data_IF_524236036753
#
_entry.id   IF_524236036753
#
_cell.length_a   1.000
_cell.length_b   1.000
_cell.length_c   1.000
_cell.angle_alpha   90.00
_cell.angle_beta   90.00
_cell.angle_gamma   90.00
#
_symmetry.space_group_name_H-M   'P 1'
#
loop_
_entity.id
_entity.type
_entity.pdbx_description
1 polymer ?
#
# COMPACT_ATOMS: atom_id res chain seq x y z
N UNK A 1 1.94 -6.47 7.72
CA UNK A 1 3.17 -5.74 7.01
C UNK A 1 3.08 -7.07 5.57
N UNK A 2 3.95 -8.16 5.71
CA UNK A 2 3.97 -8.26 4.45
C UNK A 2 3.39 -8.85 3.61
N UNK A 3 2.02 -8.99 3.47
CA UNK A 3 0.85 -9.26 2.60
C UNK A 3 0.41 -7.64 2.01
N UNK A 4 0.78 -6.69 2.59
CA UNK A 4 0.44 -5.22 1.58
C UNK A 4 1.77 -5.11 0.99
N UNK A 5 2.94 -5.17 0.97
CA UNK A 5 4.04 -5.52 0.17
C UNK A 5 3.67 -5.96 -0.84
N UNK A 6 3.33 -7.98 -0.62
CA UNK A 6 3.18 -8.49 -1.72
C UNK A 6 1.82 -7.59 -2.64
N UNK A 7 0.82 -7.44 -2.15
CA UNK A 7 -0.25 -6.64 -2.86
C UNK A 7 0.59 -5.39 -3.72
N UNK A 8 1.22 -4.56 -3.38
CA UNK A 8 2.04 -3.42 -3.82
C UNK A 8 2.69 -4.00 -4.99
N UNK A 9 3.25 -5.11 -5.18
CA UNK A 9 4.07 -5.34 -6.22
C UNK A 9 3.39 -6.04 -6.93
N UNK A 10 2.09 -7.02 -6.71
CA UNK A 10 1.41 -7.64 -7.50
C UNK A 10 0.54 -6.77 -8.85
N UNK A 11 0.20 -5.38 -7.71
CA UNK A 11 -0.41 -4.32 -8.84
C UNK A 11 0.93 -3.69 -9.75
N UNK A 12 1.96 -3.87 -8.89
CA UNK A 12 3.27 -3.16 -9.89
C UNK A 12 3.67 -4.12 -11.03
N UNK A 13 3.35 -5.02 -10.69
CA UNK A 13 3.69 -6.38 -12.28
C UNK A 13 2.64 -6.24 -12.84
N UNK A 14 1.76 -6.07 -12.45
CA UNK A 14 0.61 -6.28 -13.28
C UNK A 14 0.26 -5.10 -13.94
N UNK A 15 0.38 -3.84 -13.52
CA UNK A 15 0.69 -2.65 -14.48
C UNK A 15 1.84 -2.25 -14.94
N UNK A 16 3.30 -2.71 -14.83
CA UNK A 16 4.23 -2.60 -15.73
C UNK A 16 4.41 -3.59 -16.96
N UNK A 17 4.08 -4.81 -16.80
CA UNK A 17 3.79 -5.90 -17.83
C UNK A 17 2.51 -5.96 -18.44
N UNK A 18 1.41 -5.25 -18.33
CA UNK A 18 0.05 -4.82 -18.67
C UNK A 18 -0.86 -5.98 -18.82
N UNK A 19 -0.58 -6.83 -17.47
CA UNK A 19 -1.38 -8.08 -17.13
C UNK A 19 -3.08 -8.07 -17.37
N UNK A 20 -3.81 -8.38 -18.37
CA UNK A 20 -5.00 -8.17 -18.16
C UNK A 20 -5.77 -9.24 -18.89
N UNK A 21 -5.30 -10.19 -19.44
CA UNK A 21 -5.75 -11.73 -20.33
C UNK A 21 -4.94 -12.76 -19.59
N UNK A 22 -5.07 -14.43 -19.60
CA UNK A 22 -4.76 -15.56 -18.61
C UNK A 22 -3.38 -15.66 -19.60
N UNK A 23 -3.46 -15.36 -21.06
CA UNK A 23 -2.59 -15.40 -22.10
C UNK A 23 -0.97 -14.65 -21.16
N UNK A 24 -1.22 -13.40 -21.07
CA UNK A 24 -0.51 -12.78 -20.11
C UNK A 24 0.36 -13.32 -18.97
N UNK A 25 -0.21 -14.10 -18.29
CA UNK A 25 -0.21 -14.80 -17.18
C UNK A 25 1.44 -16.25 -17.62
N UNK A 26 0.41 -16.83 -18.64
CA UNK A 26 1.14 -17.75 -19.40
C UNK A 26 2.25 -17.66 -19.84
N UNK A 27 2.80 -16.65 -20.26
CA UNK A 27 3.55 -15.93 -21.25
C UNK A 27 4.92 -16.07 -19.84
N UNK A 28 4.14 -15.32 -19.10
CA UNK A 28 5.13 -14.98 -17.86
C UNK A 28 5.74 -16.10 -17.83
N UNK A 29 5.03 -16.94 -16.81
CA UNK A 29 5.26 -18.09 -16.15
C UNK A 29 6.20 -18.68 -17.48
N UNK A 30 6.14 -19.15 -19.07
CA UNK A 30 6.97 -19.90 -19.28
C UNK A 30 8.46 -18.74 -19.59
N UNK A 31 8.64 -17.50 -19.35
CA UNK A 31 9.82 -16.88 -19.40
C UNK A 31 10.23 -17.34 -17.90
N UNK A 32 9.72 -17.41 -17.15
CA UNK A 32 10.64 -17.35 -15.66
C UNK A 32 11.18 -16.60 -15.16
N UNK A 33 11.35 -15.23 -15.78
CA UNK A 33 11.59 -14.26 -15.57
C UNK A 33 10.90 -12.86 -15.43
N UNK A 34 11.33 -11.56 -14.66
CA UNK A 34 10.52 -10.18 -15.31
C UNK A 34 11.71 -9.63 -16.34
N UNK A 35 11.69 -9.30 -17.59
CA UNK A 35 12.06 -8.29 -18.02
C UNK A 35 12.94 -7.59 -17.65
N UNK A 36 14.39 -7.27 -17.21
CA UNK A 36 14.40 -6.04 -16.80
C UNK A 36 14.33 -4.73 -17.15
N UNK A 37 14.30 -4.67 -18.93
CA UNK A 37 14.17 -3.91 -19.48
C UNK A 37 12.90 -3.12 -19.72
N UNK A 38 11.96 -3.93 -19.38
CA UNK A 38 10.47 -3.57 -18.97
C UNK A 38 10.44 -2.72 -17.38
N UNK A 39 10.98 -3.64 -16.41
CA UNK A 39 10.97 -2.98 -15.23
C UNK A 39 12.03 -1.47 -14.84
N UNK A 40 13.02 -1.63 -15.43
CA UNK A 40 13.86 -0.36 -15.49
C UNK A 40 13.09 1.02 -16.41
N UNK A 41 12.43 0.73 -17.71
CA UNK A 41 11.47 1.35 -18.03
C UNK A 41 10.60 1.95 -17.55
N UNK A 42 9.82 1.29 -16.88
CA UNK A 42 8.62 1.32 -15.90
C UNK A 42 9.33 2.19 -14.34
N UNK A 43 10.26 2.13 -13.97
CA UNK A 43 10.70 2.67 -13.05
C UNK A 43 11.11 4.04 -13.02
N UNK A 44 12.27 4.24 -14.66
CA UNK A 44 12.45 5.76 -14.87
C UNK A 44 11.18 6.55 -14.71
N UNK A 45 9.99 5.95 -15.56
CA UNK A 45 8.95 6.43 -15.76
C UNK A 45 8.36 7.12 -15.05
N UNK A 46 8.28 6.54 -13.72
CA UNK A 46 7.37 6.68 -12.37
C UNK A 46 8.28 6.93 -11.45
N UNK A 47 9.79 6.83 -11.08
CA UNK A 47 10.82 6.84 -10.12
C UNK A 47 10.43 8.26 -8.90
N UNK A 48 9.71 9.29 -9.54
CA UNK A 48 9.31 10.70 -8.67
C UNK A 48 8.87 10.38 -7.84
N UNK A 49 7.59 9.21 -7.82
CA UNK A 49 6.35 8.73 -7.18
C UNK A 49 6.88 7.64 -6.04
N UNK A 50 8.10 7.28 -5.85
CA UNK A 50 8.65 5.75 -5.35
C UNK A 50 9.29 5.92 -4.07
N UNK A 51 9.86 8.11 -3.91
CA UNK A 51 10.12 8.26 -2.62
C UNK A 51 9.67 8.13 -1.55
N UNK A 52 9.97 8.00 -0.39
CA UNK A 52 9.09 7.98 0.28
C UNK A 52 8.98 9.38 1.06
N UNK A 53 10.18 10.31 1.05
CA UNK A 53 10.05 11.67 1.39
C UNK A 53 10.46 12.58 0.11
N UNK A 54 9.45 12.75 -0.45
CA UNK A 54 9.54 13.90 -1.98
C UNK A 54 8.62 14.95 -1.68
N UNK A 55 8.86 15.95 -1.77
CA UNK A 55 8.46 17.41 -1.56
C UNK A 55 6.75 17.46 -2.50
N UNK A 56 7.63 16.69 -3.49
CA UNK A 56 6.38 16.95 -4.56
C UNK A 56 5.39 15.26 -5.18
N UNK A 57 5.91 14.62 -4.59
CA UNK A 57 5.27 13.15 -4.87
C UNK A 57 5.83 12.46 -3.79
N UNK A 58 5.38 12.33 -2.56
CA UNK A 58 5.52 11.40 -1.84
C UNK A 58 5.08 9.66 -1.40
N UNK A 59 5.45 9.04 -1.63
CA UNK A 59 5.22 7.77 -1.92
C UNK A 59 3.74 7.20 -0.96
N UNK A 60 3.00 7.10 -1.53
CA UNK A 60 1.64 6.70 -0.68
C UNK A 60 1.14 7.56 0.14
N UNK A 61 1.71 9.17 0.25
CA UNK A 61 1.02 9.98 1.05
C UNK A 61 0.48 11.34 0.31
N UNK A 62 -0.14 11.92 0.88
CA UNK A 62 -0.39 13.41 0.04
C UNK A 62 1.14 14.59 0.38
N UNK A 63 1.18 15.39 -0.57
CA UNK A 63 2.49 16.36 -0.21
C UNK A 63 1.29 17.71 0.53
N UNK A 64 0.00 17.63 0.09
CA UNK A 64 -0.59 18.66 0.66
C UNK A 64 -0.60 18.68 1.85
N UNK A 65 -0.50 19.25 2.96
CA UNK A 65 -0.32 18.70 4.18
C UNK A 65 -0.37 20.14 4.95
N UNK A 66 -1.54 20.81 5.95
CA UNK A 66 -1.74 21.65 6.59
C UNK A 66 -1.14 21.88 8.09
N UNK A 67 0.12 22.80 8.46
CA UNK A 67 0.23 22.27 9.42
C UNK A 67 -0.49 22.72 10.79
N UNK A 68 -1.88 23.09 10.00
CA UNK A 68 -2.94 23.21 11.46
C UNK A 68 -3.60 21.91 11.68
N UNK A 69 -3.13 21.35 11.06
CA UNK A 69 -3.91 19.48 11.32
C UNK A 69 -2.53 18.58 12.36
N UNK A 70 -3.79 18.65 13.19
CA UNK A 70 -2.96 17.90 14.62
C UNK A 70 -2.45 17.05 14.45
N UNK A 71 -1.17 17.02 14.50
CA UNK A 71 0.30 15.82 14.57
C UNK A 71 -0.47 14.83 15.17
N UNK A 72 -0.20 13.42 14.79
CA UNK A 72 -0.24 11.72 15.50
C UNK A 72 0.67 11.13 16.02
N UNK A 73 0.63 10.08 16.61
CA UNK A 73 1.77 9.34 16.65
C UNK A 73 1.99 8.67 15.55
N UNK A 74 2.74 8.26 15.56
CA UNK A 74 3.04 6.98 14.33
C UNK A 74 2.25 5.72 14.31
N UNK A 75 2.18 5.58 15.71
CA UNK A 75 1.05 3.93 16.14
C UNK A 75 0.15 4.68 15.86
N UNK A 76 -0.21 5.23 15.22
CA UNK A 76 -1.62 5.35 14.06
C UNK A 76 -1.98 5.08 13.13
N UNK A 77 -0.59 4.84 12.33
CA UNK A 77 -0.45 4.43 11.24
C UNK A 77 -0.39 2.29 11.23
N UNK A 78 0.24 2.38 12.67
CA UNK A 78 0.68 0.43 12.73
C UNK A 78 -0.74 0.43 14.22
N UNK A 79 -1.91 0.72 13.51
CA UNK A 79 -3.20 0.15 14.75
C UNK A 79 -3.20 -0.91 14.80
N UNK A 80 -2.75 -2.18 14.57
CA UNK A 80 -2.81 -3.44 14.45
C UNK A 80 -1.54 -4.10 15.36
N UNK A 81 -0.89 -3.07 15.19
CA UNK A 81 0.68 -3.91 16.01
C UNK A 81 0.52 -2.98 17.20
N UNK A 82 0.40 -1.69 17.28
CA UNK A 82 -0.04 -1.36 18.36
C UNK A 82 -1.06 -0.91 19.42
N UNK A 83 -1.05 -0.72 20.67
CA UNK A 83 -2.48 -0.33 21.43
C UNK A 83 -2.53 1.33 20.98
N UNK A 84 -3.90 1.51 21.28
CA UNK A 84 -4.03 3.03 20.42
C UNK A 84 -5.35 3.37 21.49
N UNK A 85 -5.07 4.97 21.73
CA UNK A 85 -6.28 5.42 22.32
C UNK A 85 -5.97 4.30 23.94
N UNK A 86 -7.67 4.56 24.16
CA UNK A 86 -7.78 3.67 25.48
C UNK A 86 -7.43 2.59 25.65
N UNK A 87 -6.85 1.47 24.29
CA UNK A 87 -6.33 0.34 24.83
C UNK A 87 -5.24 -0.06 25.89
N UNK A 88 -5.55 -0.61 26.61
CA UNK A 88 -4.88 -1.01 27.90
C UNK A 88 -3.15 -1.80 27.06
N UNK A 89 -2.44 -0.99 27.93
CA UNK A 89 -0.79 -1.38 27.32
C UNK A 89 -0.62 -2.44 28.15
N UNK A 90 -0.80 -3.46 27.67
CA UNK A 90 -0.75 -4.77 28.45
C UNK A 90 1.25 -5.28 28.39
N UNK A 91 1.62 -5.41 27.23
CA UNK A 91 2.59 -6.08 26.59
C UNK A 91 3.96 -5.09 26.44
N UNK A 92 3.64 -3.61 25.78
CA UNK A 92 4.32 -2.29 25.72
C UNK A 92 4.70 -2.03 26.69
N UNK A 93 6.01 -1.00 26.87
CA UNK A 93 6.48 -0.29 28.25
C UNK A 93 6.37 1.00 27.65
N UNK A 94 6.19 1.20 26.45
CA UNK A 94 6.37 2.68 25.42
C UNK A 94 5.17 3.20 25.77
N UNK A 95 4.63 4.66 25.75
CA UNK A 95 3.83 5.43 25.28
C UNK A 95 3.38 5.62 23.98
N UNK A 96 2.42 6.05 23.31
CA UNK A 96 2.64 5.73 21.50
C UNK A 96 3.48 7.21 21.09
N UNK A 97 3.48 8.08 21.69
CA UNK A 97 4.63 9.15 21.33
C UNK A 97 5.86 9.02 21.63
N UNK A 98 6.48 8.04 22.28
CA UNK A 98 8.11 6.93 22.07
C UNK A 98 7.49 6.16 21.48
N UNK A 99 7.59 6.00 20.10
CA UNK A 99 7.59 5.35 19.20
C UNK A 99 7.98 5.89 17.79
N UNK A 100 9.67 5.54 17.54
CA UNK A 100 9.93 6.03 16.57
C UNK A 100 10.16 4.83 15.60
N UNK A 101 10.16 5.06 14.08
CA UNK A 101 9.69 4.00 13.12
C UNK A 101 11.02 4.14 12.08
N UNK A 102 11.68 3.91 11.52
CA UNK A 102 12.71 3.57 10.67
C UNK A 102 11.71 3.73 9.20
N UNK A 103 12.36 4.34 8.27
CA UNK A 103 11.90 4.85 6.96
C UNK A 103 11.37 3.70 6.26
N UNK A 104 11.83 2.35 6.43
CA UNK A 104 11.71 1.30 5.94
C UNK A 104 10.47 0.33 6.38
N UNK A 105 9.82 0.91 7.96
CA UNK A 105 8.72 -0.15 8.35
C UNK A 105 7.69 1.27 8.40
N UNK A 106 7.69 2.06 7.57
CA UNK A 106 7.16 3.37 7.35
C UNK A 106 6.59 2.86 5.62
N UNK A 107 7.18 2.82 5.63
CA UNK A 107 7.07 2.52 3.67
C UNK A 107 6.09 0.88 3.48
N UNK A 108 6.77 -0.09 4.29
CA UNK A 108 6.39 -1.17 4.56
C UNK A 108 4.39 -1.06 5.17
N UNK A 109 4.32 -0.28 6.16
CA UNK A 109 2.97 0.31 6.55
C UNK A 109 2.13 0.59 5.95
N UNK A 110 2.51 1.90 4.92
CA UNK A 110 1.77 2.43 3.99
C UNK A 110 1.19 1.42 2.93
N UNK A 111 2.39 0.49 2.29
CA UNK A 111 1.96 -0.61 1.12
C UNK A 111 0.77 -1.48 2.35
N UNK A 112 0.37 -1.93 3.52
CA UNK A 112 -0.38 -2.17 4.38
C UNK A 112 -1.50 -1.76 4.04
N UNK A 113 -1.79 -0.10 4.26
CA UNK A 113 -3.23 0.32 4.10
C UNK A 113 -4.53 0.86 3.50
N UNK A 114 -3.70 0.34 2.06
CA UNK A 114 -4.98 -0.23 0.87
C UNK A 114 -5.65 -1.64 1.24
N UNK A 115 -5.63 -2.28 2.16
CA UNK A 115 -5.80 -3.62 2.43
C UNK A 115 -6.01 -3.22 3.81
N UNK A 116 -5.69 -3.29 4.99
CA UNK A 116 -6.43 -3.23 5.78
C UNK A 116 -6.78 -2.10 7.12
N UNK A 117 -6.68 -1.21 6.47
CA UNK A 117 -7.41 0.07 7.52
C UNK A 117 -8.54 0.14 7.84
N UNK A 118 -8.78 0.38 9.19
CA UNK A 118 -9.90 -0.55 9.88
C UNK A 118 -10.29 1.02 10.00
N UNK A 119 -12.08 0.88 10.70
CA UNK A 119 -12.90 2.16 10.74
C UNK A 119 -12.29 2.74 12.24
N UNK A 120 -11.84 4.03 12.42
CA UNK A 120 -11.05 4.86 13.00
C UNK A 120 -11.32 6.09 14.22
N UNK A 121 -13.32 5.26 14.31
CA UNK A 121 -14.22 6.09 14.89
C UNK A 121 -14.85 7.16 13.37
N UNK A 122 -15.62 8.21 13.80
CA UNK A 122 -16.64 9.22 12.87
C UNK A 122 -15.72 9.75 11.94
N UNK A 123 -15.99 9.48 10.57
CA UNK A 123 -15.27 10.10 9.54
C UNK A 123 -14.44 8.72 9.46
N UNK A 124 -13.88 7.79 9.76
CA UNK A 124 -13.07 6.94 8.99
C UNK A 124 -13.28 5.73 8.11
N UNK A 125 -13.36 6.04 7.29
CA UNK A 125 -14.25 4.33 6.52
C UNK A 125 -12.97 3.10 6.33
N UNK A 126 -13.74 2.26 6.58
CA UNK A 126 -12.58 1.00 5.85
C UNK A 126 -11.87 0.74 4.76
N UNK A 127 -10.99 0.11 4.47
CA UNK A 127 -10.94 -0.10 3.01
C UNK A 127 -11.60 -0.72 2.36
N UNK A 128 -11.62 -0.73 1.15
CA UNK A 128 -12.40 -0.81 0.20
C UNK A 128 -12.84 -2.35 0.04
N UNK A 129 -12.03 -2.98 1.22
CA UNK A 129 -12.65 -4.67 1.70
C UNK A 129 -14.03 -4.72 2.57
N UNK A 130 -14.01 -3.82 3.57
CA UNK A 130 -14.38 -3.41 4.97
C UNK A 130 -13.72 -3.76 5.57
N UNK A 131 -14.66 -4.90 6.56
CA UNK A 131 -14.26 -5.14 7.78
C UNK A 131 -14.60 -6.66 8.90
N UNK A 132 -13.81 -7.26 9.24
CA UNK A 132 -11.99 -7.98 8.85
C UNK A 132 -12.38 -8.49 7.32
N UNK A 133 -11.61 -8.15 5.69
CA UNK A 133 -11.55 -9.34 5.04
C UNK A 133 -10.60 -10.44 5.39
N UNK A 134 -11.08 -11.44 4.60
CA UNK A 134 -10.01 -12.76 4.32
C UNK A 134 -9.38 -12.59 3.55
N UNK A 135 -7.83 -12.88 2.92
CA UNK A 135 -7.19 -12.64 2.07
C UNK A 135 -6.34 -14.00 1.57
N UNK A 136 -6.57 -14.02 0.59
CA UNK A 136 -6.25 -15.49 0.34
C UNK A 136 -4.83 -15.22 -1.24
N UNK A 137 -3.71 -15.74 -1.29
CA UNK A 137 -3.19 -16.19 -2.28
C UNK A 137 -2.42 -17.16 -2.71
N UNK A 138 -2.44 -17.70 -4.03
CA UNK A 138 -1.63 -18.52 -4.75
C UNK A 138 -0.33 -18.76 -4.13
N UNK A 139 -0.20 -19.47 -3.90
CA UNK A 139 1.56 -20.04 -3.56
C UNK A 139 2.35 -20.42 -4.74
N UNK A 140 3.35 -19.46 -5.84
CA UNK A 140 4.02 -20.34 -6.30
C UNK A 140 5.23 -20.79 -6.04
N UNK A 141 6.56 -21.35 -6.60
CA UNK A 141 7.44 -22.13 -6.24
C UNK A 141 8.26 -21.25 -5.48
N UNK A 142 8.75 -19.71 -5.83
CA UNK A 142 9.46 -18.95 -5.70
C UNK A 142 8.37 -17.53 -5.91
N UNK A 143 9.12 -16.44 -5.21
CA UNK A 143 8.32 -14.99 -5.83
C UNK A 143 7.84 -14.72 -7.21
N UNK A 144 8.66 -14.87 -8.03
CA UNK A 144 8.20 -14.42 -8.98
C UNK A 144 6.78 -15.19 -9.63
N UNK A 145 6.55 -16.45 -9.48
CA UNK A 145 5.13 -17.34 -9.87
C UNK A 145 4.49 -16.66 -8.96
N UNK A 146 5.05 -16.71 -7.55
CA UNK A 146 3.84 -16.19 -6.70
C UNK A 146 3.29 -14.74 -6.87
N UNK A 147 4.07 -13.75 -7.62
CA UNK A 147 3.44 -12.27 -7.91
C UNK A 147 2.48 -12.86 -9.12
N UNK A 148 3.27 -13.44 -9.94
CA UNK A 148 2.32 -13.66 -11.26
C UNK A 148 1.10 -14.20 -11.66
N UNK A 149 1.13 -15.42 -10.39
CA UNK A 149 0.11 -16.06 -9.99
C UNK A 149 -1.42 -15.38 -9.95
N UNK A 150 -1.02 -14.10 -9.16
CA UNK A 150 -1.89 -13.50 -8.16
C UNK A 150 -1.89 -12.07 -8.85
N UNK A 151 -1.69 -12.08 -10.16
CA UNK A 151 -2.10 -10.70 -11.26
C UNK A 151 -3.50 -11.43 -11.80
N UNK A 152 -4.31 -10.48 -11.90
CA UNK A 152 -5.31 -10.48 -12.54
C UNK A 152 -5.65 -10.49 -13.74
N UNK A 153 -5.45 -11.94 -14.82
CA UNK A 153 -5.35 -11.59 -15.73
C UNK A 153 -7.11 -12.55 -16.72
N UNK A 154 -7.82 -11.89 -15.91
CA UNK A 154 -9.15 -11.85 -16.44
C UNK A 154 -10.11 -10.56 -15.60
N UNK A 155 -11.12 -9.85 -16.51
CA UNK A 155 -11.83 -9.12 -16.34
C UNK A 155 -12.86 -9.65 -14.54
N UNK A 156 -12.70 -9.01 -13.34
CA UNK A 156 -13.85 -9.45 -11.93
C UNK A 156 -14.70 -8.60 -12.64
N UNK A 157 -15.80 -9.25 -12.71
CA UNK A 157 -16.80 -8.49 -13.53
C UNK A 157 -17.71 -7.59 -12.26
N UNK A 158 -17.43 -7.79 -11.34
CA UNK A 158 -17.85 -6.58 -9.66
C UNK A 158 -17.02 -5.84 -9.98
N UNK A 159 -15.71 -5.53 -10.58
CA UNK A 159 -14.91 -4.42 -10.79
C UNK A 159 -14.56 -3.62 -11.48
N UNK A 160 -16.31 -3.06 -12.09
CA UNK A 160 -16.37 -2.27 -13.21
C UNK A 160 -15.60 -1.10 -13.57
N UNK A 161 -14.76 -0.38 -12.44
CA UNK A 161 -13.86 0.66 -12.89
C UNK A 161 -12.77 1.22 -14.05
N UNK A 162 -12.62 2.03 -14.25
CA UNK A 162 -11.46 1.84 -15.37
C UNK A 162 -10.41 2.81 -14.81
N UNK A 163 -10.17 2.90 -12.99
CA UNK A 163 -9.07 3.89 -12.69
C UNK A 163 -7.96 2.78 -13.01
N UNK A 164 -6.51 3.24 -12.58
CA UNK A 164 -4.81 2.66 -12.73
C UNK A 164 -4.85 2.15 -11.56
N UNK A 165 -3.34 1.88 -11.37
CA UNK A 165 -2.43 2.01 -9.95
C UNK A 165 -2.19 3.52 -9.77
N UNK A 166 -2.33 3.75 -8.39
CA UNK A 166 -2.36 5.37 -7.80
C UNK A 166 -1.49 5.72 -8.24
N UNK A 167 0.02 5.37 -8.17
CA UNK A 167 1.35 6.12 -8.82
C UNK A 167 0.73 6.95 -10.57
N UNK A 168 -0.07 6.07 -11.13
CA UNK A 168 -0.48 6.71 -12.46
C UNK A 168 -1.50 7.84 -12.54
N UNK A 169 -2.32 7.88 -11.41
CA UNK A 169 -3.01 9.12 -11.14
C UNK A 169 -2.65 10.63 -10.64
N UNK A 170 -3.24 11.49 -11.70
CA UNK A 170 -2.99 12.87 -11.96
C UNK A 170 -3.73 13.62 -10.56
N UNK A 171 -4.72 12.78 -9.74
CA UNK A 171 -5.32 12.80 -8.79
C UNK A 171 -5.43 12.49 -8.29
N UNK A 172 -4.84 12.19 -6.88
CA UNK A 172 -4.87 10.90 -5.32
C UNK A 172 -5.89 11.63 -4.82
N UNK A 173 -7.26 11.46 -4.92
CA UNK A 173 -8.51 11.39 -3.90
C UNK A 173 -8.53 10.11 -2.63
N UNK A 174 -8.17 11.48 -1.04
CA UNK A 174 -8.26 9.84 -0.53
C UNK A 174 -9.51 10.75 0.70
N UNK A 175 -10.07 9.20 1.11
CA UNK A 175 -11.10 9.08 2.00
C UNK A 175 -12.36 9.34 1.63
N UNK A 176 -12.88 9.26 -0.03
CA UNK A 176 -13.54 9.46 -1.20
C UNK A 176 -13.96 7.87 -1.10
N UNK A 177 -15.32 7.79 -0.68
CA UNK A 177 -16.05 6.23 -0.93
C UNK A 177 -15.69 5.93 -2.23
N UNK A 178 -14.87 4.44 -2.89
CA UNK A 178 -15.34 4.60 -4.41
C UNK A 178 -16.42 3.79 -4.51
N UNK A 179 -17.68 3.79 -4.77
CA UNK A 179 -18.61 2.88 -5.70
C UNK A 179 -17.60 2.01 -6.54
N UNK A 180 -17.37 1.94 -7.89
CA UNK A 180 -16.93 1.22 -8.49
C UNK A 180 -15.64 1.58 -8.86
N UNK A 181 -14.28 0.31 -8.37
CA UNK A 181 -13.10 0.17 -8.76
C UNK A 181 -12.48 -1.10 -9.86
N UNK A 182 -11.42 -0.71 -10.28
CA UNK A 182 -10.51 -1.40 -11.29
C UNK A 182 -10.45 -2.88 -10.54
N UNK A 183 -9.61 -3.54 -10.45
CA UNK A 183 -8.65 -4.62 -9.88
C UNK A 183 -7.08 -3.94 -9.55
N UNK A 184 -6.12 -3.16 -10.17
CA UNK A 184 -5.62 -2.19 -9.52
C UNK A 184 -5.90 -1.10 -9.34
N UNK A 185 -6.80 -0.54 -9.31
CA UNK A 185 -7.31 0.65 -8.68
C UNK A 185 -7.36 0.38 -6.85
N UNK A 186 -8.25 -0.70 -6.78
CA UNK A 186 -8.63 -1.47 -5.44
C UNK A 186 -7.34 -1.93 -4.97
N UNK A 187 -6.37 -1.95 -5.48
CA UNK A 187 -4.80 -2.85 -5.03
C UNK A 187 -4.36 -1.91 -4.21
N UNK A 188 -4.30 -0.63 -4.16
CA UNK A 188 -3.26 0.48 -4.46
C UNK A 188 -4.12 1.90 -3.83
N UNK A 189 -5.53 1.53 -3.89
CA UNK A 189 -6.34 2.87 -3.20
C UNK A 189 -5.91 3.36 -1.76
N UNK A 190 -6.15 4.46 -1.48
CA UNK A 190 -6.20 5.19 0.02
C UNK A 190 -7.06 5.58 0.48
N UNK A 191 -7.33 4.86 1.75
CA UNK A 191 -8.30 5.30 2.48
C UNK A 191 -8.30 6.29 3.79
N UNK A 192 -6.78 6.51 3.42
CA UNK A 192 -6.57 7.83 4.14
C UNK A 192 -5.81 8.80 3.71
N UNK A 193 -5.67 10.00 4.51
CA UNK A 193 -4.97 11.51 4.43
C UNK A 193 -3.54 11.11 5.13
N UNK A 194 -2.79 10.89 4.81
CA UNK A 194 -1.29 10.85 5.41
C UNK A 194 -0.25 11.48 4.95
N UNK A 195 0.36 11.75 6.07
CA UNK A 195 2.02 12.60 5.84
C UNK A 195 2.72 12.71 6.40
N UNK A 196 3.88 11.63 6.06
CA UNK A 196 4.53 11.23 7.34
C UNK A 196 5.72 12.57 7.67
N UNK A 197 6.22 12.68 8.54
CA UNK A 197 6.75 14.10 9.26
C UNK A 197 8.15 13.18 9.83
N UNK A 198 9.68 13.65 9.26
CA UNK A 198 10.04 13.03 9.41
C UNK A 198 11.25 13.73 10.19
N UNK A 199 11.81 12.79 11.42
CA UNK A 199 12.60 13.10 12.49
C UNK A 199 13.85 13.07 12.59
N UNK A 200 14.81 13.76 12.94
CA UNK A 200 16.61 12.62 12.87
C UNK A 200 16.79 11.74 14.07
N UNK A 201 17.20 10.67 13.73
CA UNK A 201 18.16 9.73 14.92
C UNK A 201 16.88 8.71 15.36
N UNK A 202 17.28 8.02 16.50
CA UNK A 202 16.59 7.22 17.52
C UNK A 202 16.23 5.95 16.42
N UNK A 203 16.62 5.00 17.57
CA UNK A 203 16.14 3.61 17.20
C UNK A 203 14.68 2.96 16.77
N UNK A 204 14.54 1.98 15.30
CA UNK A 204 13.50 1.83 15.71
C UNK A 204 12.56 0.77 16.37
N UNK A 205 11.49 0.87 16.68
CA UNK A 205 11.14 0.50 17.88
C UNK A 205 10.50 -0.90 17.34
N UNK A 206 10.14 -1.35 16.13
CA UNK A 206 9.89 -2.12 15.58
C UNK A 206 10.83 -3.17 14.67
N UNK A 207 11.78 -3.08 14.98
CA UNK A 207 13.09 -3.31 14.38
C UNK A 207 14.11 -4.06 15.58
N UNK A 208 14.17 -3.49 16.46
CA UNK A 208 15.48 -2.99 17.62
C UNK A 208 16.88 -1.62 17.44
#
# INVERSE_FOLDING_TARGET
>A
MKYGVSRFLIAFISDAFNISEIEDIEELIEAKNFSSDIIDEYCKAHFEKFFLFSDKYPFYQNPNFDEESKTKPITELLQFFFPKGNNTILFYHKVQKEHTFSPLICARALCALPAFAVSGGRGYKPSINGKPPWYVLIKGKNLFETLVLNSCGAPIEINTGKGGVLWKSSKIEYNTPIQMTSTLQGLTWLPRYIHLIPAEGGNCTYTG
#
